data_IF_287857080734
#
_entry.id   IF_287857080734
#
_cell.length_a   1.000
_cell.length_b   1.000
_cell.length_c   1.000
_cell.angle_alpha   90.00
_cell.angle_beta   90.00
_cell.angle_gamma   90.00
#
_symmetry.space_group_name_H-M   'P 1'
#
loop_
_entity.id
_entity.type
_entity.pdbx_description
1 polymer ?
#
# COMPACT_ATOMS: atom_id res chain seq x y z
N UNK A 1 -19.97 -0.68 0.03
CA UNK A 1 -18.88 -1.27 -0.54
C UNK A 1 -17.79 0.67 -0.57
N UNK A 2 -16.69 0.68 0.53
CA UNK A 2 -16.50 1.50 0.16
C UNK A 2 -15.17 1.65 -1.14
N UNK A 3 -15.53 2.44 -2.05
CA UNK A 3 -14.70 2.83 -3.15
C UNK A 3 -13.56 3.83 -3.01
N UNK A 4 -11.95 2.71 -3.67
CA UNK A 4 -10.96 3.14 -3.33
C UNK A 4 -10.63 4.67 -4.06
N UNK A 5 -9.74 5.82 -2.99
CA UNK A 5 -9.33 6.40 -3.85
C UNK A 5 -8.43 6.26 -5.32
N UNK A 6 -7.62 6.99 -5.45
CA UNK A 6 -7.13 7.59 -7.40
C UNK A 6 -5.69 6.36 -6.12
N UNK A 7 -4.97 7.34 -5.43
CA UNK A 7 -3.89 7.41 -4.40
C UNK A 7 -3.96 5.61 -3.95
N UNK A 8 -5.26 5.12 -3.37
CA UNK A 8 -5.39 3.66 -2.55
C UNK A 8 -5.13 2.55 -4.26
N UNK A 9 -5.48 2.99 -5.31
CA UNK A 9 -5.66 2.48 -6.70
C UNK A 9 -4.58 2.41 -6.72
N UNK A 10 -3.48 3.19 -6.94
CA UNK A 10 -2.50 3.57 -7.19
C UNK A 10 -1.48 2.53 -6.59
N UNK A 11 -1.43 2.81 -5.03
CA UNK A 11 -0.50 1.88 -4.75
C UNK A 11 -1.30 0.32 -4.73
N UNK A 12 -2.05 0.17 -4.37
CA UNK A 12 -2.94 -1.06 -4.77
C UNK A 12 -2.20 -1.73 -6.05
N UNK A 13 -2.36 -1.16 -6.91
CA UNK A 13 -1.55 -2.01 -8.16
C UNK A 13 -0.12 -1.79 -8.21
N UNK A 14 0.85 -1.03 -7.56
CA UNK A 14 2.17 -1.29 -7.65
C UNK A 14 2.48 -2.39 -6.59
N UNK A 15 1.90 -2.36 -5.79
CA UNK A 15 2.34 -3.25 -5.06
C UNK A 15 1.60 -5.13 -5.76
N UNK A 16 0.38 -5.02 -6.39
CA UNK A 16 0.28 -5.89 -7.47
C UNK A 16 1.31 -6.32 -7.91
N UNK A 17 2.16 -5.29 -8.85
CA UNK A 17 3.15 -6.08 -9.62
C UNK A 17 4.77 -5.84 -9.30
N UNK A 18 4.84 -5.09 -8.05
CA UNK A 18 6.28 -5.50 -7.73
C UNK A 18 5.89 -6.09 -6.36
N UNK A 19 5.38 -6.46 -5.97
CA UNK A 19 5.41 -7.12 -4.54
C UNK A 19 5.78 -6.41 -3.40
N UNK A 20 6.44 -7.11 -2.10
CA UNK A 20 6.48 -6.11 -1.26
C UNK A 20 7.24 -4.75 -1.06
N UNK A 21 6.93 -3.69 -0.90
CA UNK A 21 7.81 -2.39 -0.69
C UNK A 21 7.80 -1.43 0.23
N UNK A 22 8.78 -0.29 0.80
CA UNK A 22 8.47 0.40 1.54
C UNK A 22 7.77 1.59 1.06
N UNK A 23 7.48 2.33 2.27
CA UNK A 23 6.49 3.59 1.55
C UNK A 23 7.37 4.94 1.21
N UNK A 24 8.71 4.70 1.44
CA UNK A 24 9.69 5.25 0.69
C UNK A 24 9.62 5.26 -0.80
N UNK A 25 9.70 3.80 -1.10
CA UNK A 25 9.52 3.66 -2.34
C UNK A 25 8.54 3.88 -3.35
N UNK A 26 7.43 3.54 -2.59
CA UNK A 26 5.89 3.42 -2.74
C UNK A 26 5.91 5.34 -3.49
N UNK A 27 6.55 6.32 -2.50
CA UNK A 27 6.70 7.60 -2.46
C UNK A 27 7.19 7.57 -3.77
N UNK A 28 8.57 7.63 -3.89
CA UNK A 28 9.07 7.63 -5.08
C UNK A 28 9.00 7.07 -6.34
N UNK A 29 8.14 6.09 -6.62
CA UNK A 29 7.79 5.67 -7.66
C UNK A 29 6.38 6.36 -8.12
N UNK A 30 5.28 6.16 -7.05
CA UNK A 30 4.32 7.21 -7.81
C UNK A 30 4.22 8.36 -7.44
N UNK A 31 4.97 9.25 -7.12
CA UNK A 31 5.29 10.71 -6.84
C UNK A 31 4.45 10.90 -5.90
N UNK A 32 3.91 10.51 -4.98
CA UNK A 32 3.22 10.99 -4.17
C UNK A 32 3.21 11.37 -2.66
N UNK A 33 3.32 12.45 -2.22
CA UNK A 33 3.55 13.10 -0.74
C UNK A 33 3.19 12.43 0.36
N UNK A 34 3.90 12.10 1.29
CA UNK A 34 4.00 11.18 2.36
C UNK A 34 2.44 11.26 3.38
N UNK A 35 2.14 12.86 3.22
CA UNK A 35 1.16 12.77 3.98
C UNK A 35 -0.06 12.43 3.36
N UNK A 36 -0.45 11.99 1.84
CA UNK A 36 -1.58 11.13 1.17
C UNK A 36 -1.05 9.32 1.64
N UNK A 37 -0.27 8.94 1.08
CA UNK A 37 0.11 8.05 1.20
C UNK A 37 0.33 7.29 2.51
N UNK A 38 0.61 7.77 3.79
CA UNK A 38 0.15 7.10 4.97
C UNK A 38 -1.40 6.92 5.11
N UNK A 39 -2.66 8.11 4.90
CA UNK A 39 -3.39 7.79 5.31
C UNK A 39 -3.95 6.98 3.83
N UNK A 40 -3.15 6.56 2.89
CA UNK A 40 -4.23 5.73 1.70
C UNK A 40 -3.50 4.04 2.64
N UNK A 41 -2.13 3.86 2.77
CA UNK A 41 -1.86 2.83 2.90
C UNK A 41 -2.17 2.32 4.40
N UNK A 42 -2.92 3.17 5.36
CA UNK A 42 -3.73 3.23 6.60
C UNK A 42 -5.33 2.70 6.40
N UNK A 43 -5.77 3.35 5.57
CA UNK A 43 -7.34 2.66 5.12
C UNK A 43 -6.85 1.37 4.26
N UNK A 44 -6.17 1.21 3.25
CA UNK A 44 -5.78 -0.18 2.99
C UNK A 44 -5.23 -1.28 4.11
N UNK A 45 -4.67 -0.98 4.48
CA UNK A 45 -4.47 -1.86 5.45
C UNK A 45 -6.03 -2.19 6.73
N UNK A 46 -6.59 -0.98 6.79
CA UNK A 46 -7.96 -1.18 8.09
C UNK A 46 -9.34 -1.88 6.73
N UNK A 47 -9.23 -1.94 5.76
CA UNK A 47 -10.09 -2.62 4.75
C UNK A 47 -9.44 -4.09 4.45
N UNK A 48 -8.04 -4.54 4.99
CA UNK A 48 -7.24 -5.81 5.34
C UNK A 48 -6.73 -6.05 3.19
N UNK A 49 -6.92 -5.35 2.54
CA UNK A 49 -6.13 -5.18 1.07
C UNK A 49 -5.13 -5.29 1.11
N UNK A 50 -4.05 -4.49 1.87
CA UNK A 50 -2.30 -4.36 2.25
C UNK A 50 -1.92 -4.71 4.18
N UNK A 51 -0.51 -5.70 3.55
CA UNK A 51 -0.39 -5.46 5.54
C UNK A 51 1.22 -4.95 5.49
N UNK A 52 1.39 -4.54 6.80
CA UNK A 52 2.80 -4.27 7.00
C UNK A 52 3.31 -5.44 7.91
N UNK A 53 4.64 -6.00 6.48
CA UNK A 53 5.90 -6.76 7.75
C UNK A 53 7.34 -6.42 7.90
N UNK A 54 7.25 -6.46 9.29
CA UNK A 54 8.99 -5.62 9.53
C UNK A 54 9.54 -6.66 9.24
N UNK A 55 10.87 -6.74 8.70
CA UNK A 55 11.42 -6.79 8.01
C UNK A 55 12.92 -7.00 8.93
N UNK A 56 14.09 -8.07 8.63
CA UNK A 56 15.33 -7.77 9.91
C UNK A 56 15.88 -6.45 9.21
N UNK A 57 16.62 -5.88 10.15
CA UNK A 57 16.75 -4.48 10.34
C UNK A 57 15.71 -3.22 10.49
N UNK A 58 14.36 -3.11 11.19
CA UNK A 58 13.39 -2.70 11.50
C UNK A 58 12.69 -2.10 10.67
N UNK A 59 12.75 -2.39 9.34
CA UNK A 59 12.80 -2.00 7.84
C UNK A 59 10.91 -2.78 7.84
N UNK A 60 10.31 -1.65 7.83
CA UNK A 60 8.82 -1.84 7.32
C UNK A 60 8.25 -1.89 5.83
N UNK A 61 7.73 -2.91 5.38
CA UNK A 61 7.00 -3.27 4.40
C UNK A 61 5.79 -3.04 4.27
N UNK A 62 5.18 -2.85 3.13
CA UNK A 62 3.86 -3.10 3.03
C UNK A 62 3.55 -4.44 1.45
N UNK A 63 2.90 -5.16 1.63
CA UNK A 63 2.52 -6.12 0.92
C UNK A 63 0.96 -6.42 0.88
N UNK A 64 0.45 -6.80 -0.56
CA UNK A 64 -0.70 -6.93 -0.48
C UNK A 64 -0.98 -8.55 0.21
N UNK A 65 -2.37 -8.74 1.09
CA UNK A 65 -2.61 -9.66 1.33
C UNK A 65 -3.57 -10.16 0.13
N UNK A 66 -3.48 -11.40 0.41
CA UNK A 66 -4.58 -12.20 -0.61
C UNK A 66 -5.95 -12.21 -0.82
N UNK A 67 -6.46 -10.90 -0.13
CA UNK A 67 -7.27 -10.38 -0.37
C UNK A 67 -7.62 -9.76 -1.35
N UNK A 68 -7.94 -10.23 -2.81
CA UNK A 68 -8.47 -9.16 -3.76
C UNK A 68 -9.37 -8.54 -3.63
N UNK A 69 -8.99 -6.98 -3.95
CA UNK A 69 -10.12 -6.14 -4.14
C UNK A 69 -11.52 -6.89 -4.68
N UNK A 70 -12.84 -6.43 -3.97
CA UNK A 70 -14.01 -6.93 -4.75
C UNK A 70 -13.98 -6.20 -5.87
N UNK A 71 -14.39 -6.93 -6.95
CA UNK A 71 -14.79 -6.93 -8.58
C UNK A 71 -15.85 -5.57 -8.57
#
# INVERSE_FOLDING_TARGET
MNQMNKDEFEIFNLLLKAGPLRAVQIHQTLHIAFHRLYPALHRLRKEGYVQGRKQPGNKLTYELTGLQPPK
#
